data_IF_814254322760
#
_entry.id   IF_814254322760
#
_cell.length_a   1.000
_cell.length_b   1.000
_cell.length_c   1.000
_cell.angle_alpha   90.00
_cell.angle_beta   90.00
_cell.angle_gamma   90.00
#
_symmetry.space_group_name_H-M   'P 1'
#
loop_
_entity.id
_entity.type
_entity.pdbx_description
1 polymer ?
#
# COMPACT_ATOMS: atom_id res chain seq x y z
N UNK A 1 -57.45 26.97 32.50
CA UNK A 1 -57.40 28.77 31.60
C UNK A 1 -56.07 29.29 32.72
N UNK A 2 -55.64 29.74 31.88
CA UNK A 2 -55.07 30.68 30.91
C UNK A 2 -53.17 31.02 30.95
N UNK A 3 -52.46 31.09 30.02
CA UNK A 3 -51.88 30.03 28.73
C UNK A 3 -50.56 30.13 28.80
N UNK A 4 -49.50 29.72 27.76
CA UNK A 4 -49.21 29.80 26.87
C UNK A 4 -48.34 31.44 26.82
N UNK A 5 -47.00 31.12 26.97
CA UNK A 5 -46.20 32.27 25.55
C UNK A 5 -44.51 32.04 25.93
N UNK A 6 -43.74 31.74 25.08
CA UNK A 6 -42.14 31.97 24.92
C UNK A 6 -41.20 31.73 25.31
N UNK A 7 -40.03 31.60 24.95
CA UNK A 7 -39.77 31.42 22.93
C UNK A 7 -38.25 31.15 23.62
N UNK A 8 -37.44 30.04 22.78
CA UNK A 8 -36.34 30.13 21.94
C UNK A 8 -34.97 29.54 23.75
N UNK A 9 -34.09 28.29 23.42
CA UNK A 9 -33.64 28.75 22.59
C UNK A 9 -33.46 27.13 22.22
N UNK A 10 -33.16 26.88 21.10
CA UNK A 10 -32.76 25.67 20.65
C UNK A 10 -31.87 24.66 20.62
N UNK A 11 -31.21 23.28 21.19
CA UNK A 11 -30.26 22.60 20.95
C UNK A 11 -29.44 23.08 20.34
N UNK A 12 -27.75 23.23 20.91
CA UNK A 12 -26.69 23.34 20.00
C UNK A 12 -25.36 21.91 20.67
N UNK A 13 -25.84 20.80 21.11
CA UNK A 13 -24.77 19.90 21.26
C UNK A 13 -24.04 19.45 19.68
N UNK A 14 -23.22 19.95 19.62
CA UNK A 14 -22.01 19.43 18.45
C UNK A 14 -21.73 18.51 18.66
N UNK A 15 -22.22 17.16 19.00
CA UNK A 15 -21.39 15.53 18.97
C UNK A 15 -20.46 16.43 17.25
N UNK A 16 -19.48 16.64 17.13
CA UNK A 16 -18.22 16.78 15.95
C UNK A 16 -18.15 14.85 16.00
N UNK A 17 -19.17 14.36 15.47
CA UNK A 17 -17.74 12.60 14.75
C UNK A 17 -17.11 13.13 13.73
N UNK A 18 -15.98 12.92 14.33
CA UNK A 18 -14.85 13.25 13.53
C UNK A 18 -14.88 12.00 12.23
N UNK A 19 -15.36 11.53 11.65
CA UNK A 19 -14.93 10.57 11.13
C UNK A 19 -14.02 10.23 10.11
N UNK A 20 -12.79 9.36 10.46
CA UNK A 20 -11.39 9.30 10.01
C UNK A 20 -12.39 9.14 8.29
N UNK A 21 -11.55 9.64 7.45
CA UNK A 21 -11.30 9.77 6.01
C UNK A 21 -11.56 8.29 5.67
N UNK A 22 -12.90 7.43 5.45
CA UNK A 22 -12.46 6.03 4.68
C UNK A 22 -11.51 6.49 3.28
N UNK A 23 -10.40 6.00 3.85
CA UNK A 23 -9.35 6.24 2.35
C UNK A 23 -9.59 4.71 1.86
N UNK A 24 -10.74 4.94 0.48
CA UNK A 24 -10.82 3.93 -0.01
C UNK A 24 -9.89 3.87 -1.50
N UNK A 25 -8.72 3.88 -0.86
CA UNK A 25 -7.80 3.79 -1.76
C UNK A 25 -7.23 2.78 -1.80
N UNK A 26 -7.34 1.94 -3.10
CA UNK A 26 -6.66 0.41 -3.10
C UNK A 26 -5.12 0.55 -2.32
N UNK A 27 -4.61 -0.71 -1.88
CA UNK A 27 -3.90 -1.06 -0.96
C UNK A 27 -2.92 -0.29 -1.68
N UNK A 28 -1.77 0.60 -1.58
CA UNK A 28 -0.76 1.20 -2.24
C UNK A 28 0.18 0.71 -2.44
N UNK A 29 1.28 -0.50 -3.44
CA UNK A 29 2.02 -1.48 -3.26
C UNK A 29 3.10 -0.21 -2.95
N UNK A 30 3.65 -0.41 -1.81
CA UNK A 30 4.51 0.52 -1.19
C UNK A 30 5.83 -0.23 -0.77
N UNK A 31 7.15 0.62 -0.48
CA UNK A 31 8.26 -0.22 -0.32
C UNK A 31 7.95 -0.50 1.74
N UNK A 32 7.11 0.32 2.16
CA UNK A 32 6.90 -0.10 3.40
C UNK A 32 5.99 -1.36 3.41
N UNK A 33 5.08 -1.22 2.68
CA UNK A 33 4.36 -2.36 2.77
C UNK A 33 4.77 -3.73 2.49
N UNK A 34 5.44 -3.65 1.45
CA UNK A 34 6.54 -4.69 1.24
C UNK A 34 7.20 -5.46 2.10
N UNK A 35 8.16 -4.00 2.76
CA UNK A 35 8.80 -4.82 3.92
C UNK A 35 8.46 -5.04 5.30
N UNK A 36 7.43 -4.61 5.43
CA UNK A 36 6.28 -5.16 6.73
C UNK A 36 5.51 -6.60 6.65
N UNK A 37 5.59 -7.18 4.80
CA UNK A 37 4.65 -8.04 4.63
C UNK A 37 5.54 -9.27 4.65
N UNK A 38 6.90 -9.05 3.89
CA UNK A 38 7.68 -9.97 3.53
C UNK A 38 8.69 -10.30 5.03
N UNK A 39 8.87 -11.85 5.20
CA UNK A 39 9.11 -12.59 5.74
C UNK A 39 9.84 -13.74 5.33
N UNK A 40 11.22 -14.43 5.56
CA UNK A 40 12.01 -15.04 5.51
C UNK A 40 11.05 -16.18 5.49
N UNK A 41 11.31 -17.46 5.26
CA UNK A 41 10.41 -18.57 5.47
C UNK A 41 9.20 -18.67 5.30
N UNK A 42 8.14 -17.56 4.64
CA UNK A 42 7.26 -17.64 3.68
C UNK A 42 6.83 -18.71 2.55
N UNK A 43 5.68 -18.99 2.83
CA UNK A 43 5.23 -19.33 1.42
C UNK A 43 4.96 -18.61 0.49
N UNK A 44 4.99 -19.66 -1.08
CA UNK A 44 4.25 -18.53 -2.14
C UNK A 44 3.33 -18.17 -2.13
N UNK A 45 2.13 -18.83 -1.17
CA UNK A 45 0.88 -18.46 -0.84
C UNK A 45 0.59 -17.79 0.07
N UNK A 46 1.73 -17.42 0.66
CA UNK A 46 1.27 -15.81 1.91
C UNK A 46 1.85 -14.99 1.28
N UNK A 47 3.20 -15.15 0.42
CA UNK A 47 3.43 -13.70 -0.49
C UNK A 47 2.57 -13.28 -1.49
N UNK A 48 1.76 -14.04 -1.91
CA UNK A 48 0.73 -13.24 -2.99
C UNK A 48 -0.59 -13.38 -2.03
N UNK A 49 -1.02 -13.68 -1.11
CA UNK A 49 -1.86 -13.26 -0.27
C UNK A 49 -2.00 -11.65 0.33
N UNK A 50 -0.11 -11.72 0.30
CA UNK A 50 0.39 -10.55 1.39
C UNK A 50 0.38 -8.94 0.17
N UNK A 51 1.08 -9.21 -0.77
CA UNK A 51 1.59 -8.22 -1.90
C UNK A 51 1.11 -8.55 -3.28
N UNK A 52 0.59 -9.70 -3.08
CA UNK A 52 -0.13 -10.00 -4.96
C UNK A 52 0.43 -11.04 -5.33
N UNK A 53 0.67 -11.64 -7.01
CA UNK A 53 1.00 -11.63 -7.71
C UNK A 53 2.08 -11.17 -8.74
N UNK A 54 3.26 -11.78 -8.90
CA UNK A 54 4.51 -11.46 -9.36
C UNK A 54 4.48 -10.39 -11.46
N UNK A 55 5.14 -9.96 -11.30
CA UNK A 55 4.93 -9.35 -12.75
C UNK A 55 5.77 -10.32 -13.65
N UNK A 56 7.12 -10.65 -13.01
CA UNK A 56 7.42 -12.37 -13.75
C UNK A 56 7.71 -13.26 -12.41
N UNK A 57 8.06 -14.23 -13.11
CA UNK A 57 8.26 -15.48 -12.37
C UNK A 57 9.05 -16.28 -13.22
N UNK A 58 9.97 -16.75 -12.82
CA UNK A 58 11.44 -17.82 -13.28
C UNK A 58 11.31 -18.59 -12.55
N UNK A 59 11.03 -19.93 -13.16
CA UNK A 59 11.44 -21.33 -11.92
C UNK A 59 12.43 -21.88 -12.37
N UNK A 60 13.74 -22.32 -11.77
CA UNK A 60 14.37 -22.95 -12.41
C UNK A 60 14.95 -24.23 -12.30
N UNK A 61 15.42 -25.11 -12.84
CA UNK A 61 15.57 -26.66 -12.85
C UNK A 61 16.02 -27.27 -11.27
N UNK A 62 16.88 -26.24 -10.76
CA UNK A 62 17.49 -26.44 -9.13
C UNK A 62 16.53 -26.34 -8.27
N UNK A 63 15.36 -26.10 -8.24
CA UNK A 63 14.43 -26.01 -7.23
C UNK A 63 14.14 -24.73 -6.99
N UNK A 64 14.99 -23.49 -7.62
CA UNK A 64 14.54 -22.39 -7.39
C UNK A 64 13.73 -21.76 -7.92
N UNK A 65 13.21 -20.34 -7.53
CA UNK A 65 12.38 -19.87 -8.04
C UNK A 65 12.34 -18.43 -7.83
N UNK A 66 12.48 -17.46 -9.18
CA UNK A 66 13.05 -16.38 -8.48
C UNK A 66 11.47 -15.81 -9.14
N UNK A 67 11.24 -14.75 -8.08
CA UNK A 67 9.54 -13.41 -8.48
C UNK A 67 10.71 -12.18 -8.53
N UNK A 68 9.84 -11.33 -9.57
CA UNK A 68 10.17 -9.53 -10.09
C UNK A 68 8.98 -9.45 -9.42
N UNK A 69 8.65 -8.19 -9.09
CA UNK A 69 7.76 -7.20 -8.91
C UNK A 69 8.19 -5.58 -8.94
N UNK A 70 7.85 -5.30 -10.22
CA UNK A 70 8.46 -3.86 -11.01
C UNK A 70 7.13 -2.86 -11.28
N UNK A 71 7.46 -1.83 -9.96
CA UNK A 71 5.89 -0.92 -9.76
C UNK A 71 6.71 0.17 -9.43
N UNK A 72 5.93 1.17 -10.65
CA UNK A 72 6.45 2.72 -10.54
C UNK A 72 4.97 3.04 -10.16
N UNK A 73 5.00 4.16 -9.49
CA UNK A 73 4.09 4.78 -8.65
C UNK A 73 4.45 6.44 -9.02
N UNK A 74 3.57 7.51 -9.59
CA UNK A 74 3.59 8.41 -9.83
C UNK A 74 2.76 9.37 -8.62
N UNK A 75 3.60 10.36 -7.83
CA UNK A 75 2.53 10.77 -7.26
C UNK A 75 3.12 12.57 -7.26
N UNK A 76 1.67 13.08 -7.29
CA UNK A 76 1.95 15.01 -6.96
C UNK A 76 3.32 15.36 -6.42
N UNK A 77 3.84 16.20 -6.83
CA UNK A 77 4.76 17.08 -5.74
C UNK A 77 4.30 18.45 -5.26
N UNK A 78 4.91 19.09 -4.37
CA UNK A 78 4.61 20.16 -3.37
C UNK A 78 3.77 20.96 -4.47
N UNK A 79 4.88 21.05 -5.66
CA UNK A 79 4.40 21.95 -7.17
C UNK A 79 3.61 21.58 -7.98
N UNK A 80 2.73 22.42 -8.67
CA UNK A 80 1.25 22.23 -9.76
C UNK A 80 2.33 21.78 -10.73
N UNK A 81 2.23 20.72 -11.53
CA UNK A 81 2.88 20.77 -12.62
C UNK A 81 4.17 19.50 -12.14
N UNK A 82 4.95 19.43 -10.96
CA UNK A 82 5.86 18.24 -10.95
C UNK A 82 5.51 17.44 -10.35
N UNK A 83 6.18 15.82 -10.63
CA UNK A 83 5.24 14.56 -10.47
C UNK A 83 6.52 13.90 -9.98
N UNK A 84 6.93 13.25 -8.71
CA UNK A 84 7.56 12.42 -8.26
C UNK A 84 6.97 11.16 -8.58
N UNK A 85 8.17 10.54 -9.51
CA UNK A 85 8.26 9.33 -9.87
C UNK A 85 8.74 8.20 -9.13
N UNK A 86 8.56 7.46 -8.28
CA UNK A 86 9.12 5.97 -7.76
C UNK A 86 9.34 4.84 -8.43
N UNK A 87 10.00 4.18 -9.02
CA UNK A 87 10.08 2.33 -9.28
C UNK A 87 10.44 2.13 -7.74
N UNK A 88 9.82 1.24 -7.82
CA UNK A 88 10.22 -0.09 -6.40
C UNK A 88 10.05 -1.78 -7.61
N UNK A 89 11.60 -1.85 -6.89
CA UNK A 89 11.78 -3.35 -7.70
C UNK A 89 12.00 -4.40 -6.51
N UNK A 90 11.30 -5.10 -6.80
CA UNK A 90 11.58 -6.62 -5.44
C UNK A 90 11.50 -7.79 -6.39
N UNK A 91 13.20 -8.43 -5.93
CA UNK A 91 13.45 -9.81 -5.99
C UNK A 91 13.12 -10.87 -5.42
N UNK A 92 12.42 -11.72 -5.35
CA UNK A 92 12.42 -12.59 -4.72
C UNK A 92 12.71 -14.21 -4.97
N UNK A 93 13.89 -15.02 -4.09
CA UNK A 93 14.23 -16.13 -4.53
C UNK A 93 13.95 -17.10 -3.16
N UNK A 94 12.86 -18.40 -3.89
CA UNK A 94 12.55 -19.05 -3.30
C UNK A 94 13.08 -19.74 -3.80
N UNK A 95 13.30 -20.98 -2.31
CA UNK A 95 13.83 -22.45 -2.89
C UNK A 95 12.99 -23.41 -1.92
N UNK A 96 12.27 -25.00 -2.82
CA UNK A 96 11.23 -25.41 -2.18
C UNK A 96 10.04 -24.60 -2.23
N UNK A 97 9.71 -23.74 -2.40
CA UNK A 97 8.60 -23.03 -2.31
C UNK A 97 8.31 -22.40 -1.15
N UNK A 98 9.91 -22.07 -0.34
CA UNK A 98 9.96 -21.34 0.64
C UNK A 98 10.75 -20.28 0.33
N UNK A 99 10.51 -18.93 0.81
CA UNK A 99 10.66 -17.19 0.45
C UNK A 99 12.46 -17.75 1.46
N UNK A 100 13.63 -17.61 0.50
CA UNK A 100 14.42 -17.79 1.28
C UNK A 100 15.35 -16.76 1.28
N UNK A 101 15.56 -15.65 0.06
CA UNK A 101 16.07 -14.29 -0.27
C UNK A 101 15.15 -13.69 -0.70
N UNK A 102 15.21 -12.20 -0.07
CA UNK A 102 14.62 -11.06 -1.15
C UNK A 102 15.12 -9.89 -0.64
N UNK A 103 15.11 -8.86 -2.06
CA UNK A 103 15.90 -7.80 -2.09
C UNK A 103 14.94 -6.98 -2.78
N UNK A 104 15.03 -5.68 -2.21
CA UNK A 104 14.52 -4.43 -2.70
C UNK A 104 15.48 -3.43 -3.14
N UNK A 105 14.60 -3.04 -4.45
CA UNK A 105 15.60 -1.48 -4.94
C UNK A 105 14.71 -0.33 -5.33
N UNK A 106 14.60 0.58 -4.15
CA UNK A 106 13.51 1.60 -4.72
C UNK A 106 14.35 2.60 -5.86
N UNK A 107 14.26 3.16 -6.81
CA UNK A 107 14.43 4.58 -7.50
C UNK A 107 13.80 5.67 -7.54
N UNK A 108 13.67 6.97 -7.10
CA UNK A 108 13.51 8.16 -7.18
C UNK A 108 14.00 8.85 -8.42
N UNK A 109 13.02 9.90 -9.08
CA UNK A 109 13.65 10.42 -10.46
C UNK A 109 12.19 11.55 -10.25
N UNK A 110 12.55 12.88 -10.59
CA UNK A 110 11.93 13.76 -10.81
C UNK A 110 11.88 13.81 -12.44
N UNK A 111 10.45 14.09 -13.13
CA UNK A 111 10.28 14.16 -14.09
C UNK A 111 10.03 15.79 -14.34
N UNK A 112 11.16 16.62 -15.49
CA UNK A 112 10.99 18.33 -15.46
C UNK A 112 9.69 18.53 -16.16
#
# INVERSE_FOLDING_TARGET
MIPLLCASVVSLTLVACAVPPLDNSPPQFTLARVQQALKKGMSQEEVIAAIGSPDKLSRESSGWETWLYDKQTSEPGPTPGVVNQKALTVTLKFKDRVLQEFSYSSRAWHKP
#
